data_IF_434853450775
#
_entry.id   IF_434853450775
#
_cell.length_a   1.000
_cell.length_b   1.000
_cell.length_c   1.000
_cell.angle_alpha   90.00
_cell.angle_beta   90.00
_cell.angle_gamma   90.00
#
_symmetry.space_group_name_H-M   'P 1'
#
loop_
_entity.id
_entity.type
_entity.pdbx_description
1 polymer ?
#
# COMPACT_ATOMS: atom_id res chain seq x y z
N UNK A 1 -8.47 17.38 -50.56
CA UNK A 1 -7.37 18.36 -49.42
C UNK A 1 -7.97 18.01 -47.95
N UNK A 2 -7.46 16.53 -47.32
CA UNK A 2 -7.98 16.32 -46.23
C UNK A 2 -6.35 15.79 -45.22
N UNK A 3 -5.25 15.83 -45.67
CA UNK A 3 -4.33 14.47 -45.04
C UNK A 3 -3.56 15.05 -43.73
N UNK A 4 -3.12 16.93 -43.84
CA UNK A 4 -2.53 17.34 -42.70
C UNK A 4 -3.01 17.37 -41.64
N UNK A 5 -4.33 17.42 -41.34
CA UNK A 5 -5.30 17.66 -39.93
C UNK A 5 -4.99 16.29 -39.32
N UNK A 6 -4.89 14.90 -40.37
CA UNK A 6 -4.78 13.46 -39.14
C UNK A 6 -3.42 13.63 -38.91
N UNK A 7 -2.40 13.97 -39.87
CA UNK A 7 -0.96 13.52 -39.37
C UNK A 7 -0.51 14.81 -38.17
N UNK A 8 -1.44 15.97 -38.17
CA UNK A 8 -1.13 16.66 -36.48
C UNK A 8 -1.54 16.15 -35.62
N UNK A 9 -2.54 15.56 -35.51
CA UNK A 9 -3.58 14.88 -34.62
C UNK A 9 -3.30 13.84 -34.06
N UNK A 10 -2.33 13.02 -34.79
CA UNK A 10 -1.20 11.33 -34.22
C UNK A 10 -0.22 11.90 -34.24
N UNK A 11 0.58 13.15 -33.79
CA UNK A 11 1.43 13.81 -33.96
C UNK A 11 1.55 14.25 -32.51
N UNK A 12 0.45 14.97 -32.40
CA UNK A 12 -0.13 15.12 -30.62
C UNK A 12 -0.52 13.94 -29.79
N UNK A 13 -0.97 13.44 -30.10
CA UNK A 13 -1.56 11.79 -29.11
C UNK A 13 -0.11 11.39 -28.87
N UNK A 14 0.90 11.18 -29.85
CA UNK A 14 2.36 10.62 -30.06
C UNK A 14 3.10 11.62 -28.72
N UNK A 15 3.08 12.52 -29.19
CA UNK A 15 3.50 13.35 -27.93
C UNK A 15 3.02 13.15 -26.74
N UNK A 16 1.89 13.25 -26.11
CA UNK A 16 0.99 13.14 -24.84
C UNK A 16 1.35 11.27 -24.55
N UNK A 17 1.52 10.59 -25.00
CA UNK A 17 1.94 9.20 -24.89
C UNK A 17 3.73 9.37 -24.45
N UNK A 18 4.75 9.95 -25.31
CA UNK A 18 5.82 10.19 -24.68
C UNK A 18 6.03 10.95 -23.72
N UNK A 19 5.09 12.04 -23.10
CA UNK A 19 5.07 12.60 -21.71
C UNK A 19 4.71 11.65 -20.78
N UNK A 20 3.39 11.05 -21.15
CA UNK A 20 2.86 10.08 -19.92
C UNK A 20 4.15 8.99 -19.44
N UNK A 21 4.41 8.61 -20.80
CA UNK A 21 5.83 7.26 -20.58
C UNK A 21 7.23 8.04 -19.86
N UNK A 22 7.38 9.62 -20.17
CA UNK A 22 8.70 10.00 -19.39
C UNK A 22 8.17 10.43 -17.45
N UNK A 23 7.21 10.30 -17.80
CA UNK A 23 6.92 10.77 -16.37
C UNK A 23 6.63 9.54 -15.14
N UNK A 24 7.50 8.33 -15.50
CA UNK A 24 7.02 7.29 -15.10
C UNK A 24 7.00 6.92 -13.81
N UNK A 25 7.09 6.77 -12.46
CA UNK A 25 6.17 6.38 -10.90
C UNK A 25 5.35 7.31 -11.09
N UNK A 26 5.26 8.75 -11.49
CA UNK A 26 4.58 9.52 -11.41
C UNK A 26 3.18 10.14 -12.19
N UNK A 27 3.36 8.92 -13.09
CA UNK A 27 2.25 8.93 -14.37
C UNK A 27 0.98 8.89 -13.60
N UNK A 28 0.59 7.99 -12.37
CA UNK A 28 -0.39 8.24 -11.95
C UNK A 28 -1.13 8.64 -11.07
N UNK A 29 -0.14 9.86 -10.80
CA UNK A 29 -0.64 10.73 -9.79
C UNK A 29 -1.59 11.42 -10.48
N UNK A 30 -2.83 11.62 -9.76
CA UNK A 30 -4.06 12.73 -10.39
C UNK A 30 -3.97 14.06 -9.17
N UNK A 31 -4.31 15.10 -10.37
CA UNK A 31 -4.03 16.11 -9.67
C UNK A 31 -5.43 17.16 -10.27
N UNK A 32 -6.02 17.72 -9.87
CA UNK A 32 -7.32 18.74 -10.39
C UNK A 32 -6.64 20.04 -10.97
N UNK A 33 -5.30 19.63 -10.64
CA UNK A 33 -4.83 21.35 -11.71
C UNK A 33 -3.61 20.75 -12.33
N UNK A 34 -3.52 20.78 -13.92
CA UNK A 34 -2.41 20.88 -14.69
C UNK A 34 -1.16 21.74 -14.65
N UNK A 35 -1.48 22.74 -13.51
CA UNK A 35 -0.59 24.06 -13.27
C UNK A 35 0.09 22.83 -12.01
N UNK A 36 -0.61 22.43 -11.21
CA UNK A 36 -0.20 21.75 -10.12
C UNK A 36 0.65 20.39 -10.12
N UNK A 37 0.34 19.40 -11.60
CA UNK A 37 1.01 18.59 -11.72
C UNK A 37 2.06 18.39 -12.30
N UNK A 38 2.20 20.08 -13.29
CA UNK A 38 3.64 19.98 -13.77
C UNK A 38 4.27 20.26 -12.46
N UNK A 39 4.10 21.40 -11.53
CA UNK A 39 5.02 21.59 -10.62
C UNK A 39 5.32 20.18 -9.93
N UNK A 40 4.41 19.46 -9.05
CA UNK A 40 4.84 18.77 -8.98
C UNK A 40 6.20 17.35 -9.23
N UNK A 41 5.65 17.41 -10.49
CA UNK A 41 6.50 16.82 -11.35
C UNK A 41 7.97 16.91 -11.97
N UNK A 42 8.06 18.41 -11.66
CA UNK A 42 9.07 19.13 -11.66
C UNK A 42 9.74 18.97 -10.44
N UNK A 43 9.24 18.64 -9.70
CA UNK A 43 9.78 18.93 -7.94
C UNK A 43 10.30 17.19 -8.05
N UNK A 44 9.54 16.61 -8.16
CA UNK A 44 9.62 15.25 -8.07
C UNK A 44 10.71 14.36 -8.74
N UNK A 45 11.51 15.57 -9.91
CA UNK A 45 12.77 15.10 -10.58
C UNK A 45 12.02 14.80 -11.99
N UNK A 46 10.51 14.61 -12.07
CA UNK A 46 10.05 13.82 -13.46
C UNK A 46 10.37 14.19 -14.63
N UNK A 47 10.63 15.45 -14.82
CA UNK A 47 11.01 16.26 -15.93
C UNK A 47 13.12 16.56 -16.24
N UNK A 48 14.24 15.61 -15.69
CA UNK A 48 14.97 15.60 -15.70
C UNK A 48 16.01 15.55 -16.98
N UNK A 49 16.10 16.10 -17.55
CA UNK A 49 16.73 15.63 -19.40
C UNK A 49 17.82 14.68 -18.93
N UNK A 50 18.11 13.81 -19.53
CA UNK A 50 18.81 12.91 -18.98
C UNK A 50 18.22 11.55 -18.24
N UNK A 51 17.08 11.63 -17.49
CA UNK A 51 16.71 10.43 -16.59
C UNK A 51 16.06 9.39 -17.42
N UNK A 52 17.34 8.75 -18.19
CA UNK A 52 16.32 7.27 -18.40
C UNK A 52 15.83 6.20 -16.96
N UNK A 53 14.57 6.86 -16.84
CA UNK A 53 13.94 6.29 -15.94
C UNK A 53 14.47 4.20 -15.49
N UNK A 54 15.37 4.27 -14.77
CA UNK A 54 16.08 3.00 -15.29
C UNK A 54 14.72 1.62 -14.88
N UNK A 55 14.81 1.54 -16.10
CA UNK A 55 13.63 0.11 -16.09
C UNK A 55 12.14 0.16 -15.67
N UNK A 56 11.42 0.45 -16.57
CA UNK A 56 10.51 -0.09 -16.18
C UNK A 56 10.46 -1.33 -15.11
N UNK A 57 10.11 -1.50 -13.93
CA UNK A 57 9.75 -2.83 -13.28
C UNK A 57 8.32 -2.53 -13.56
N UNK A 58 8.18 -3.57 -14.06
CA UNK A 58 7.07 -4.91 -15.05
C UNK A 58 6.79 -5.15 -14.13
N UNK A 59 5.50 -4.62 -13.00
CA UNK A 59 4.66 -4.76 -11.76
C UNK A 59 4.73 -3.76 -11.21
N UNK A 60 4.29 -2.53 -11.41
CA UNK A 60 3.25 -1.72 -10.59
C UNK A 60 3.67 -1.31 -8.95
N UNK A 61 5.21 -1.67 -8.44
CA UNK A 61 5.57 -1.56 -6.83
C UNK A 61 6.00 -0.36 -6.22
N UNK A 62 6.10 0.57 -7.21
CA UNK A 62 6.56 1.93 -7.17
C UNK A 62 5.95 3.24 -7.98
N UNK A 63 4.26 2.48 -8.10
CA UNK A 63 3.58 4.07 -8.76
C UNK A 63 2.92 4.15 -7.60
N UNK A 64 2.56 5.96 -8.21
CA UNK A 64 2.15 6.68 -7.40
C UNK A 64 0.77 6.61 -7.16
N UNK A 65 -0.40 6.07 -6.10
CA UNK A 65 -1.81 5.66 -6.43
C UNK A 65 -2.65 6.69 -6.65
N UNK A 66 -3.22 6.71 -7.53
CA UNK A 66 -4.80 7.28 -8.42
C UNK A 66 -5.61 7.48 -7.56
N UNK A 67 -6.22 8.43 -7.41
CA UNK A 67 -7.30 9.23 -6.47
C UNK A 67 -8.71 7.91 -5.99
N UNK A 68 -8.47 6.92 -7.28
CA UNK A 68 -9.68 6.08 -6.39
C UNK A 68 -9.28 4.69 -5.73
N UNK A 69 -8.13 4.34 -5.70
CA UNK A 69 -6.80 3.36 -5.64
C UNK A 69 -6.49 4.10 -3.83
N UNK A 70 -6.56 5.42 -4.11
CA UNK A 70 -5.89 6.18 -2.78
C UNK A 70 -7.49 6.03 -1.88
N UNK A 71 -8.77 6.23 -2.27
CA UNK A 71 -9.84 6.61 -1.75
C UNK A 71 -10.39 5.33 -1.20
N UNK A 72 -10.17 4.42 -1.77
CA UNK A 72 -10.13 2.97 -1.46
C UNK A 72 -9.49 2.13 -0.65
N UNK A 73 -8.01 2.19 -0.20
CA UNK A 73 -6.93 2.55 0.26
C UNK A 73 -7.52 2.62 2.12
N UNK A 74 -7.82 4.24 1.67
CA UNK A 74 -8.56 4.75 2.77
C UNK A 74 -9.17 4.65 3.70
N UNK A 75 -10.40 3.62 3.03
CA UNK A 75 -11.61 3.47 3.27
C UNK A 75 -11.36 2.01 4.23
N UNK A 76 -10.18 0.96 3.49
CA UNK A 76 -9.46 -0.07 4.32
C UNK A 76 -8.87 0.32 5.34
N UNK A 77 -8.24 1.45 5.88
CA UNK A 77 -7.72 1.56 6.97
C UNK A 77 -8.25 1.57 8.22
N UNK A 78 -9.61 2.66 7.33
CA UNK A 78 -10.47 3.22 8.37
C UNK A 78 -11.19 1.89 9.05
N UNK A 79 -11.72 1.16 8.18
CA UNK A 79 -11.86 -0.28 8.61
C UNK A 79 -11.35 -1.16 9.89
N UNK A 80 -9.80 -1.49 9.69
CA UNK A 80 -9.43 -1.89 10.20
C UNK A 80 -8.65 -1.17 11.14
N UNK A 81 -8.68 -0.37 11.02
CA UNK A 81 -8.31 0.77 12.40
C UNK A 81 -9.63 0.70 13.63
N UNK A 82 -10.72 0.32 13.18
CA UNK A 82 -12.02 0.73 13.80
C UNK A 82 -12.29 -0.91 14.30
N UNK A 83 -12.17 -2.13 13.53
CA UNK A 83 -11.44 -3.21 13.95
C UNK A 83 -10.28 -3.49 14.66
N UNK A 84 -9.10 -2.97 15.17
CA UNK A 84 -8.23 -3.02 16.19
C UNK A 84 -8.65 -2.25 17.17
N UNK A 85 -8.99 -1.01 17.18
CA UNK A 85 -10.27 -0.71 18.15
C UNK A 85 -11.10 -1.81 19.09
N UNK A 86 -11.99 -2.13 18.29
CA UNK A 86 -12.80 -2.77 19.21
C UNK A 86 -12.73 -4.00 19.55
N UNK A 87 -11.26 -4.25 18.82
CA UNK A 87 -10.53 -5.78 19.71
C UNK A 87 -9.92 -5.15 21.05
N UNK A 88 -9.27 -3.60 21.17
CA UNK A 88 -8.85 -3.45 22.34
C UNK A 88 -9.61 -3.05 23.09
N UNK A 89 -11.29 -2.99 23.08
CA UNK A 89 -12.19 -2.84 24.10
C UNK A 89 -12.97 -4.59 23.87
N UNK A 90 -12.99 -5.10 24.14
CA UNK A 90 -12.57 -6.69 24.07
C UNK A 90 -11.94 -6.52 25.32
N UNK A 91 -12.12 -6.46 26.38
CA UNK A 91 -11.31 -6.89 27.99
C UNK A 91 -11.56 -8.38 28.17
N UNK A 92 -12.44 -8.74 27.64
CA UNK A 92 -12.66 -10.27 27.85
C UNK A 92 -11.44 -11.28 27.65
N UNK A 93 -10.45 -10.39 26.81
CA UNK A 93 -9.27 -11.33 26.12
C UNK A 93 -8.17 -11.14 26.66
N UNK A 94 -8.34 -10.28 27.79
CA UNK A 94 -6.94 -9.10 28.25
C UNK A 94 -5.85 -9.99 28.53
N UNK A 95 -4.53 -10.07 27.20
CA UNK A 95 -3.69 -10.64 27.68
C UNK A 95 -3.66 -12.30 26.70
N UNK A 96 -4.91 -12.33 26.31
CA UNK A 96 -4.66 -13.48 25.20
C UNK A 96 -4.00 -14.13 24.44
N UNK A 97 -3.41 -12.50 23.56
CA UNK A 97 -3.06 -12.37 22.26
C UNK A 97 -3.43 -13.19 21.44
N UNK A 98 -3.90 -12.07 20.10
CA UNK A 98 -4.09 -12.25 18.98
C UNK A 98 -4.09 -13.64 18.45
N UNK A 99 -5.71 -13.97 18.47
CA UNK A 99 -5.96 -15.68 17.63
C UNK A 99 -6.30 -16.54 18.78
N UNK A 100 -5.80 -16.33 20.46
CA UNK A 100 -5.66 -16.93 21.01
C UNK A 100 -6.94 -16.89 21.95
N UNK A 101 -7.70 -17.53 22.07
CA UNK A 101 -9.01 -17.52 23.19
C UNK A 101 -9.05 -18.27 24.52
N UNK A 102 -8.82 -17.69 25.63
CA UNK A 102 -8.45 -18.81 26.95
C UNK A 102 -9.80 -19.61 27.06
N UNK A 103 -9.76 -20.65 27.83
CA UNK A 103 -10.57 -21.69 27.99
C UNK A 103 -11.41 -20.53 29.15
N UNK A 104 -12.66 -20.87 28.97
CA UNK A 104 -13.48 -20.06 29.59
C UNK A 104 -13.71 -19.92 31.41
N UNK A 105 -13.12 -21.16 31.71
CA UNK A 105 -13.28 -22.04 33.19
C UNK A 105 -11.93 -22.62 34.08
N UNK A 106 -10.97 -22.79 32.51
CA UNK A 106 -10.16 -23.87 33.14
C UNK A 106 -8.77 -23.33 34.66
N UNK A 107 -9.40 -23.51 35.49
CA UNK A 107 -7.73 -22.69 36.22
C UNK A 107 -7.26 -24.35 36.75
N UNK A 108 -6.23 -23.67 36.02
CA UNK A 108 -5.03 -24.82 36.06
C UNK A 108 -4.82 -25.03 37.58
N UNK A 109 -4.77 -26.28 38.28
CA UNK A 109 -4.29 -26.38 39.90
C UNK A 109 -3.32 -27.09 39.60
N UNK A 110 -1.92 -26.38 40.38
CA UNK A 110 -0.42 -26.98 40.65
C UNK A 110 -0.68 -27.66 41.65
N UNK A 111 -0.89 -28.76 41.48
CA UNK A 111 -0.95 -29.77 42.74
C UNK A 111 0.93 -29.33 43.74
N UNK A 112 0.74 -28.76 44.36
CA UNK A 112 2.39 -28.11 45.07
C UNK A 112 3.19 -29.88 45.82
N UNK A 113 2.23 -30.88 45.70
CA UNK A 113 2.83 -32.13 46.38
C UNK A 113 2.77 -32.92 45.18
N UNK A 114 2.51 -32.99 44.02
CA UNK A 114 2.80 -33.45 42.91
C UNK A 114 4.01 -33.51 42.37
N UNK A 115 4.79 -34.71 42.48
CA UNK A 115 6.20 -34.89 42.00
C UNK A 115 6.36 -35.75 41.14
N UNK A 116 7.02 -35.53 40.24
CA UNK A 116 6.98 -36.65 38.54
C UNK A 116 8.41 -36.19 38.40
N UNK A 117 9.40 -36.33 39.46
CA UNK A 117 10.94 -36.36 38.90
C UNK A 117 11.53 -37.78 38.54
N UNK A 118 11.96 -38.22 37.72
CA UNK A 118 12.35 -39.81 37.23
C UNK A 118 13.96 -39.28 37.71
N UNK A 119 14.77 -39.91 38.62
CA UNK A 119 16.10 -39.98 39.09
C UNK A 119 17.00 -40.71 38.04
N UNK A 120 17.73 -39.91 36.93
CA UNK A 120 18.50 -41.12 36.18
C UNK A 120 19.43 -41.85 37.14
N UNK A 121 19.71 -42.98 36.67
CA UNK A 121 20.85 -43.75 37.05
C UNK A 121 22.19 -43.92 36.26
N UNK A 122 23.34 -43.57 36.71
CA UNK A 122 24.24 -43.70 35.68
C UNK A 122 25.08 -44.98 35.38
#
# INVERSE_FOLDING_TARGET
>A
MSNTMFWSQERRKALQMEIEEALGQWSTAQFDNSQQQQKFLRLMGGFKKGSQLTGTAAGGANMALGKDAQQHLQQGLLGEFERAHARKMDFSNRGAGLGFTGPSNKKFAIDINASRSVRFDD
#
